data_IF_558527210939
#
_entry.id   IF_558527210939
#
_cell.length_a   1.000
_cell.length_b   1.000
_cell.length_c   1.000
_cell.angle_alpha   90.00
_cell.angle_beta   90.00
_cell.angle_gamma   90.00
#
_symmetry.space_group_name_H-M   'P 1'
#
loop_
_entity.id
_entity.type
_entity.pdbx_description
1 polymer ?
#
# COMPACT_ATOMS: atom_id res chain seq x y z
N UNK A 1 22.93 1.64 8.74
CA UNK A 1 21.73 1.97 7.45
C UNK A 1 20.54 2.18 7.78
N UNK A 2 19.65 1.83 8.55
CA UNK A 2 18.08 2.17 8.95
C UNK A 2 18.03 3.26 9.75
N UNK A 3 18.74 3.32 10.38
CA UNK A 3 19.05 4.45 11.49
C UNK A 3 19.14 5.72 10.94
N UNK A 4 20.17 5.85 9.44
CA UNK A 4 21.04 6.78 9.33
C UNK A 4 19.75 7.25 8.09
N UNK A 5 18.99 6.27 7.71
CA UNK A 5 17.97 6.64 6.85
C UNK A 5 16.82 7.15 7.35
N UNK A 6 16.78 7.05 8.78
CA UNK A 6 15.13 7.28 9.89
C UNK A 6 15.73 8.31 10.01
N UNK A 7 16.67 8.52 10.68
CA UNK A 7 17.47 10.02 11.64
C UNK A 7 17.28 11.11 10.83
N UNK A 8 16.90 11.00 9.02
CA UNK A 8 16.68 12.14 8.69
C UNK A 8 15.95 12.78 8.45
N UNK A 9 14.53 12.57 9.25
CA UNK A 9 13.10 12.22 9.23
C UNK A 9 13.08 12.99 10.49
N UNK A 10 13.53 12.77 11.60
CA UNK A 10 13.05 12.76 12.79
C UNK A 10 13.82 12.14 14.07
N UNK A 11 14.24 12.54 15.18
CA UNK A 11 14.91 12.19 16.59
C UNK A 11 14.70 10.73 16.68
N UNK A 12 15.47 9.56 15.70
CA UNK A 12 15.20 8.21 16.15
C UNK A 12 15.24 7.73 17.55
N UNK A 13 14.75 7.26 17.97
CA UNK A 13 14.83 6.66 19.97
C UNK A 13 15.61 4.83 19.35
N UNK A 14 15.04 4.30 18.96
CA UNK A 14 15.52 3.20 18.66
C UNK A 14 15.12 2.37 16.96
N UNK A 15 15.82 1.04 16.33
CA UNK A 15 15.32 0.45 15.76
C UNK A 15 15.35 -0.87 15.96
N UNK A 16 13.85 -1.63 16.01
CA UNK A 16 14.15 -2.71 15.92
C UNK A 16 14.18 -3.41 14.60
N UNK A 17 14.84 -4.84 14.10
CA UNK A 17 14.27 -5.32 12.94
C UNK A 17 14.29 -6.71 13.15
N UNK A 18 13.17 -7.66 13.48
CA UNK A 18 12.91 -9.25 13.49
C UNK A 18 13.59 -10.18 12.84
N UNK A 19 14.31 -10.98 13.32
CA UNK A 19 15.53 -11.90 12.25
C UNK A 19 14.50 -13.31 12.91
N UNK A 20 14.89 -14.06 11.53
CA UNK A 20 14.35 -15.49 11.71
C UNK A 20 15.53 -16.01 13.11
N UNK A 21 15.36 -16.94 13.52
CA UNK A 21 15.97 -17.75 15.11
C UNK A 21 17.20 -19.07 14.50
N UNK A 22 16.95 -19.64 13.15
CA UNK A 22 17.31 -20.42 12.80
C UNK A 22 18.63 -19.62 11.35
N UNK A 23 18.12 -18.97 10.78
CA UNK A 23 18.82 -18.45 9.44
C UNK A 23 19.41 -16.87 9.94
N UNK A 24 18.94 -16.77 11.00
CA UNK A 24 19.54 -15.09 11.38
C UNK A 24 19.40 -14.01 10.64
N UNK A 25 18.31 -14.39 9.29
CA UNK A 25 18.30 -13.34 8.26
C UNK A 25 17.04 -12.90 8.62
N UNK A 26 17.04 -11.58 8.15
CA UNK A 26 16.02 -10.23 8.88
C UNK A 26 14.66 -11.01 7.79
N UNK A 27 13.36 -10.54 8.35
CA UNK A 27 11.97 -10.89 8.09
C UNK A 27 11.65 -10.27 7.21
N UNK A 28 12.43 -8.78 6.51
CA UNK A 28 11.65 -8.04 5.61
C UNK A 28 11.35 -6.60 6.33
N UNK A 29 10.98 -7.10 7.54
CA UNK A 29 10.69 -5.23 7.88
C UNK A 29 11.28 -5.21 9.28
N UNK A 30 11.10 -3.75 9.62
CA UNK A 30 11.87 -3.26 10.74
C UNK A 30 10.57 -2.21 11.77
N UNK A 31 10.79 -2.06 13.03
CA UNK A 31 10.22 -0.84 13.55
C UNK A 31 11.01 -0.26 13.90
N UNK A 32 10.63 1.34 14.06
CA UNK A 32 11.59 2.53 13.62
C UNK A 32 10.70 3.39 14.82
N UNK A 33 11.23 3.34 16.08
CA UNK A 33 10.52 4.16 17.07
C UNK A 33 10.66 5.60 17.33
N UNK A 34 10.15 6.78 16.89
CA UNK A 34 10.43 8.20 17.37
C UNK A 34 10.58 8.60 18.65
N UNK A 35 10.54 10.31 18.75
CA UNK A 35 10.36 10.74 20.08
C UNK A 35 9.22 11.48 19.85
N UNK A 36 8.60 11.57 19.13
CA UNK A 36 7.45 12.54 19.14
C UNK A 36 6.90 11.64 17.64
N UNK A 37 4.91 11.97 17.77
CA UNK A 37 4.07 10.84 16.98
C UNK A 37 4.24 12.15 15.56
N UNK A 38 4.25 13.43 15.64
CA UNK A 38 4.37 13.96 14.78
C UNK A 38 5.63 14.18 13.60
N UNK A 39 6.68 13.62 14.71
CA UNK A 39 8.19 13.19 13.36
C UNK A 39 7.61 11.88 13.04
N UNK A 40 6.59 10.65 13.51
CA UNK A 40 6.81 9.57 12.96
C UNK A 40 5.84 9.82 11.77
N UNK A 41 4.49 10.96 11.62
CA UNK A 41 4.09 11.17 10.52
C UNK A 41 4.87 11.73 9.33
N UNK A 42 5.54 12.54 9.63
CA UNK A 42 6.48 12.66 8.65
C UNK A 42 7.22 12.15 8.28
N UNK A 43 7.89 11.49 8.85
CA UNK A 43 8.69 10.29 8.47
C UNK A 43 8.10 9.60 7.22
N UNK A 44 6.49 9.09 7.78
CA UNK A 44 5.73 8.02 7.14
C UNK A 44 5.56 8.90 5.31
N UNK A 45 5.10 10.34 5.72
CA UNK A 45 5.42 10.97 4.71
C UNK A 45 6.09 10.71 3.40
N UNK A 46 7.86 11.33 4.38
CA UNK A 46 8.33 11.34 2.92
C UNK A 46 9.40 10.39 2.86
N UNK A 47 9.53 9.26 3.75
CA UNK A 47 10.33 8.06 3.63
C UNK A 47 9.05 7.18 2.81
N UNK A 48 7.99 7.24 2.86
CA UNK A 48 7.53 5.89 1.92
C UNK A 48 7.94 6.13 0.62
N UNK A 49 7.99 4.87 -0.25
CA UNK A 49 8.29 4.68 -1.33
C UNK A 49 9.67 4.77 -1.71
N UNK A 50 10.69 5.20 -0.63
CA UNK A 50 12.22 5.21 -1.20
C UNK A 50 12.63 3.97 -1.42
N UNK A 51 13.32 3.88 -2.18
CA UNK A 51 14.35 2.81 -2.75
C UNK A 51 15.47 2.58 -2.06
N UNK A 52 15.54 1.56 -1.01
CA UNK A 52 16.56 0.98 -0.30
C UNK A 52 17.41 -0.24 -0.56
N UNK A 53 18.47 0.04 -1.10
CA UNK A 53 19.35 -0.98 -2.21
C UNK A 53 18.27 -1.69 -3.53
N UNK A 54 17.76 -0.60 -4.07
CA UNK A 54 16.43 -0.59 -5.16
C UNK A 54 15.74 -1.25 -5.20
N UNK A 55 14.79 -1.79 -3.58
CA UNK A 55 13.56 -2.02 -3.74
C UNK A 55 13.25 -0.69 -2.86
N UNK A 56 11.39 -0.72 -3.32
CA UNK A 56 10.96 0.50 -2.15
C UNK A 56 10.05 0.30 -1.33
N UNK A 57 10.73 1.05 0.22
CA UNK A 57 10.22 0.48 1.27
C UNK A 57 8.67 0.75 1.94
N UNK A 58 8.05 0.31 2.18
CA UNK A 58 6.46 0.93 2.69
C UNK A 58 6.40 1.14 4.12
N UNK A 59 6.38 2.68 4.42
CA UNK A 59 5.89 2.75 6.19
C UNK A 59 4.90 3.27 6.53
N UNK A 60 4.47 2.67 7.31
CA UNK A 60 3.09 3.16 8.19
C UNK A 60 3.45 2.97 9.74
N UNK A 61 2.16 3.85 10.27
CA UNK A 61 2.26 3.29 12.01
C UNK A 61 2.02 2.20 11.97
N UNK A 62 2.85 1.66 13.07
CA UNK A 62 2.84 0.31 13.66
C UNK A 62 1.27 -0.06 14.66
N UNK A 63 0.50 -0.51 14.20
CA UNK A 63 -0.87 -0.37 14.52
C UNK A 63 -0.58 -2.13 15.10
N UNK A 64 -0.93 -2.33 16.36
CA UNK A 64 -1.39 -3.94 16.73
C UNK A 64 -2.68 -4.92 16.67
N UNK A 65 -3.33 -3.68 15.61
CA UNK A 65 -4.57 -4.79 15.13
C UNK A 65 -4.95 -4.20 13.20
N UNK A 66 -3.82 -4.08 12.72
CA UNK A 66 -3.91 -4.14 11.16
C UNK A 66 -4.14 -6.11 10.57
N UNK A 67 -4.76 -6.44 11.18
CA UNK A 67 -5.76 -7.65 10.09
C UNK A 67 -5.80 -6.58 8.83
N UNK A 68 -4.84 -7.25 7.79
CA UNK A 68 -4.86 -6.26 6.33
C UNK A 68 -6.65 -6.56 5.75
N UNK A 69 -6.95 -5.04 6.00
CA UNK A 69 -8.26 -4.47 5.60
C UNK A 69 -8.62 -5.07 3.45
N UNK A 70 -7.94 -6.03 3.62
CA UNK A 70 -8.40 -6.14 1.65
C UNK A 70 -9.42 -6.63 1.82
N UNK A 71 -10.54 -5.92 1.14
CA UNK A 71 -11.67 -5.86 1.24
C UNK A 71 -12.02 -6.16 -0.73
N UNK A 72 -10.72 -6.44 -1.47
CA UNK A 72 -10.64 -6.63 -2.70
C UNK A 72 -10.57 -5.53 -3.54
N UNK A 73 -10.51 -4.73 -2.82
CA UNK A 73 -10.67 -3.43 -3.93
C UNK A 73 -9.41 -3.18 -4.34
N UNK A 74 -9.26 -4.28 -5.79
CA UNK A 74 -7.62 -4.46 -6.45
C UNK A 74 -7.97 -4.32 -8.08
N UNK A 75 -6.88 -2.71 -8.29
CA UNK A 75 -7.25 -2.51 -9.35
C UNK A 75 -6.02 -3.16 -10.11
N UNK A 76 -6.48 -3.48 -11.57
CA UNK A 76 -5.26 -3.60 -12.67
C UNK A 76 -4.98 -2.23 -13.53
N UNK A 77 -3.84 -2.10 -14.01
CA UNK A 77 -3.20 -1.05 -14.59
C UNK A 77 -2.66 -1.20 -15.47
N UNK A 78 -2.95 -1.00 -16.39
CA UNK A 78 -2.38 -1.46 -17.88
C UNK A 78 -1.86 -0.42 -18.60
N UNK A 79 -1.16 -0.69 -19.89
CA UNK A 79 -0.54 0.06 -20.91
C UNK A 79 0.51 0.96 -20.27
N UNK A 80 1.14 1.13 -19.13
CA UNK A 80 2.22 1.40 -18.32
C UNK A 80 3.25 1.78 -18.85
N UNK A 81 4.36 3.19 -18.52
CA UNK A 81 5.13 3.39 -19.34
C UNK A 81 6.32 2.51 -18.49
N UNK A 82 7.52 2.09 -19.96
CA UNK A 82 8.32 1.22 -19.35
C UNK A 82 9.51 1.81 -18.48
N UNK A 83 9.48 2.66 -17.91
CA UNK A 83 9.84 4.10 -17.52
C UNK A 83 9.50 4.21 -15.96
N UNK A 84 8.00 4.12 -15.85
CA UNK A 84 6.93 3.81 -14.94
C UNK A 84 8.15 3.19 -13.61
N UNK A 85 7.73 3.82 -12.50
CA UNK A 85 8.29 3.45 -10.89
C UNK A 85 6.87 3.06 -10.29
N UNK A 86 7.30 2.40 -9.63
CA UNK A 86 6.30 2.04 -8.40
C UNK A 86 6.26 3.01 -7.32
N UNK A 87 7.23 4.26 -7.50
CA UNK A 87 6.60 5.44 -6.61
C UNK A 87 5.91 6.20 -7.10
N UNK A 88 5.66 6.71 -8.69
CA UNK A 88 5.00 7.45 -9.58
C UNK A 88 3.26 7.13 -9.17
N UNK A 89 3.32 5.66 -9.55
CA UNK A 89 2.11 4.56 -9.20
C UNK A 89 1.69 5.18 -8.08
N UNK A 90 2.08 4.56 -7.20
CA UNK A 90 1.72 5.36 -5.48
C UNK A 90 1.31 6.56 -5.46
N UNK A 91 2.02 7.82 -5.79
CA UNK A 91 2.06 8.80 -5.62
C UNK A 91 0.28 9.49 -6.28
N UNK A 92 0.39 8.98 -7.66
CA UNK A 92 -0.71 9.17 -8.82
C UNK A 92 -2.18 8.37 -7.77
N UNK A 93 -2.19 7.49 -7.70
CA UNK A 93 -2.86 6.39 -7.58
C UNK A 93 -3.73 7.05 -5.67
N UNK A 94 -2.66 7.49 -5.00
CA UNK A 94 -2.73 7.49 -3.39
C UNK A 94 -3.75 9.24 -3.67
N UNK A 95 -4.32 9.99 -4.42
CA UNK A 95 -5.03 10.96 -4.85
C UNK A 95 -6.39 10.67 -4.88
N UNK A 96 -6.97 9.47 -4.64
CA UNK A 96 -8.01 8.47 -4.85
C UNK A 96 -8.59 7.97 -3.35
N UNK A 97 -7.01 7.59 -2.31
CA UNK A 97 -8.28 7.12 -1.26
C UNK A 97 -6.34 6.71 -0.63
N UNK A 98 -6.55 5.53 0.66
CA UNK A 98 -5.33 4.78 1.08
C UNK A 98 -5.59 3.50 0.58
N UNK A 99 -4.41 3.62 -0.56
CA UNK A 99 -3.50 2.44 -0.90
C UNK A 99 -2.70 1.76 0.33
N UNK A 100 -3.61 0.29 0.39
CA UNK A 100 -2.96 -0.13 1.32
C UNK A 100 -2.16 -1.45 1.65
N UNK A 101 -1.17 -1.60 -0.07
CA UNK A 101 -0.39 -2.10 -0.10
C UNK A 101 0.65 -1.36 -1.34
N UNK A 102 1.90 -1.45 -1.48
CA UNK A 102 2.73 -1.08 -2.28
C UNK A 102 1.98 -1.58 -3.73
N UNK A 103 1.84 -0.40 -4.45
CA UNK A 103 1.46 -0.68 -6.14
C UNK A 103 3.07 -1.50 -6.38
N UNK A 104 2.22 -2.73 -7.09
CA UNK A 104 3.39 -3.85 -7.78
C UNK A 104 3.57 -3.67 -9.50
N UNK A 105 4.60 -3.11 -9.77
CA UNK A 105 4.76 -3.23 -11.60
C UNK A 105 5.39 -4.44 -11.99
N UNK A 106 4.58 -5.35 -13.00
CA UNK A 106 5.00 -6.15 -13.22
C UNK A 106 6.34 -6.58 -14.07
N UNK A 107 7.41 -7.23 -13.74
CA UNK A 107 8.12 -7.39 -14.49
C UNK A 107 8.91 -8.61 -14.89
N UNK A 108 9.67 -8.82 -15.86
CA UNK A 108 10.30 -9.76 -16.49
C UNK A 108 11.04 -10.14 -15.72
N UNK A 109 10.93 -11.53 -15.33
CA UNK A 109 12.18 -11.70 -14.44
C UNK A 109 13.61 -12.04 -14.69
N UNK A 110 13.24 -12.24 -16.09
CA UNK A 110 15.09 -12.38 -16.75
C UNK A 110 15.60 -10.92 -17.35
N UNK A 111 14.68 -10.17 -18.05
CA UNK A 111 15.29 -9.01 -18.00
C UNK A 111 15.23 -7.50 -16.98
N UNK A 112 14.18 -7.63 -16.40
CA UNK A 112 14.08 -6.89 -14.87
C UNK A 112 13.22 -5.57 -15.70
N UNK A 113 13.09 -5.51 -16.93
CA UNK A 113 12.20 -4.64 -18.26
C UNK A 113 10.37 -4.91 -17.38
N UNK A 114 10.03 -3.63 -17.54
CA UNK A 114 8.03 -3.59 -17.24
C UNK A 114 7.56 -4.28 -17.87
N UNK A 115 6.65 -5.30 -17.52
CA UNK A 115 5.56 -5.97 -18.36
C UNK A 115 4.37 -4.70 -18.98
N UNK A 116 4.15 -3.56 -18.79
CA UNK A 116 3.93 -2.53 -18.88
C UNK A 116 2.43 -2.77 -18.16
N UNK A 117 2.10 -3.37 -17.10
CA UNK A 117 1.10 -3.65 -16.21
C UNK A 117 1.34 -3.89 -14.62
N UNK A 118 0.46 -3.28 -13.78
CA UNK A 118 0.73 -3.39 -12.25
C UNK A 118 -0.83 -3.61 -11.99
N UNK A 119 -0.29 -3.56 -10.32
CA UNK A 119 -1.73 -3.60 -9.58
C UNK A 119 -1.78 -2.71 -8.47
N UNK A 120 -3.15 -1.97 -7.80
CA UNK A 120 -3.20 -1.45 -6.96
C UNK A 120 -4.34 -1.52 -5.79
N UNK A 121 -3.59 -2.20 -4.51
CA UNK A 121 -4.94 -2.02 -3.81
C UNK A 121 -5.31 -0.75 -2.79
N UNK A 122 -6.75 -0.78 -2.47
CA UNK A 122 -7.46 0.08 -1.54
C UNK A 122 -8.47 -0.69 -0.79
N UNK A 123 -8.25 0.36 0.75
CA UNK A 123 -8.64 -0.24 1.77
C UNK A 123 -10.45 -0.07 1.29
N UNK A 124 -11.01 0.59 0.40
CA UNK A 124 -12.54 0.92 0.26
C UNK A 124 -12.86 1.23 -1.48
N UNK A 125 -14.23 0.26 -1.44
CA UNK A 125 -14.33 0.43 -3.21
C UNK A 125 -14.81 2.02 -3.92
N UNK A 126 -14.69 2.48 -3.05
CA UNK A 126 -15.30 4.01 -3.37
C UNK A 126 -13.98 4.79 -3.82
N UNK A 127 -13.07 4.57 -2.98
CA UNK A 127 -11.72 4.94 -3.87
C UNK A 127 -11.27 3.97 -5.14
N UNK A 128 -11.33 2.74 -4.92
CA UNK A 128 -10.93 2.72 -6.25
C UNK A 128 -12.11 2.60 -7.54
N UNK A 129 -13.19 2.85 -7.23
CA UNK A 129 -14.34 3.24 -8.21
C UNK A 129 -13.74 4.66 -8.55
N UNK A 130 -13.72 5.68 -7.69
CA UNK A 130 -12.96 6.99 -7.84
C UNK A 130 -11.90 7.15 -8.73
N UNK A 131 -10.62 6.21 -8.76
CA UNK A 131 -9.49 6.07 -9.37
C UNK A 131 -9.59 5.02 -10.92
N UNK A 132 -10.69 4.59 -11.09
CA UNK A 132 -11.15 4.14 -12.37
C UNK A 132 -11.88 5.16 -13.37
N UNK A 133 -12.56 5.94 -12.63
CA UNK A 133 -13.73 6.98 -13.24
C UNK A 133 -12.45 7.93 -13.62
N UNK A 134 -11.41 7.95 -12.71
CA UNK A 134 -10.77 9.62 -13.52
C UNK A 134 -9.33 9.20 -13.88
N UNK A 135 -9.02 8.28 -13.87
CA UNK A 135 -7.29 7.35 -14.57
C UNK A 135 -7.68 6.54 -15.95
N UNK A 136 -9.09 5.87 -15.76
CA UNK A 136 -8.76 5.51 -16.98
C UNK A 136 -8.99 6.03 -18.52
N UNK A 137 -7.91 5.29 -19.24
CA UNK A 137 -7.70 6.19 -20.19
C UNK A 137 -6.97 7.67 -20.27
N UNK A 138 -6.29 8.24 -19.02
CA UNK A 138 -5.78 9.41 -18.90
C UNK A 138 -4.46 8.73 -19.14
N UNK A 139 -3.28 9.71 -19.56
CA UNK A 139 -2.03 10.09 -19.85
C UNK A 139 -1.39 10.04 -18.61
N UNK A 140 -0.41 8.73 -18.44
CA UNK A 140 0.67 8.79 -17.44
C UNK A 140 1.80 8.62 -17.84
N UNK A 141 2.88 9.63 -17.85
CA UNK A 141 4.15 9.73 -18.82
C UNK A 141 3.42 10.03 -19.74
N UNK A 142 4.05 9.18 -20.91
CA UNK A 142 3.68 9.29 -22.47
C UNK A 142 2.54 8.06 -22.74
N UNK A 143 2.10 7.51 -21.79
CA UNK A 143 0.95 6.22 -22.35
C UNK A 143 -0.58 6.63 -21.69
N UNK A 144 -1.25 6.53 -22.67
CA UNK A 144 -2.87 6.61 -21.98
C UNK A 144 -3.10 5.07 -20.97
N UNK A 145 -3.28 4.98 -19.88
CA UNK A 145 -3.42 4.37 -18.54
C UNK A 145 -4.91 3.21 -19.39
N UNK A 146 -5.12 2.48 -18.86
CA UNK A 146 -6.13 1.28 -18.50
C UNK A 146 -6.31 0.75 -17.22
N UNK A 147 -7.45 1.43 -16.40
CA UNK A 147 -7.56 1.34 -15.37
C UNK A 147 -8.88 0.67 -14.96
N UNK A 148 -8.79 -0.71 -14.16
CA UNK A 148 -10.44 -1.44 -14.28
C UNK A 148 -10.01 -2.70 -13.34
N UNK A 149 -10.93 -3.12 -12.50
CA UNK A 149 -10.85 -3.99 -11.39
C UNK A 149 -9.78 -5.52 -12.03
N UNK A 150 -9.09 -5.74 -11.04
CA UNK A 150 -7.83 -6.78 -11.11
C UNK A 150 -8.91 -8.19 -11.28
N UNK A 151 -8.59 -9.25 -12.29
CA UNK A 151 -9.07 -10.11 -11.86
C UNK A 151 -8.75 -11.16 -10.61
N UNK A 152 -9.82 -12.03 -10.15
CA UNK A 152 -9.35 -12.53 -8.97
C UNK A 152 -8.93 -14.00 -9.11
N UNK A 153 -7.78 -14.06 -8.34
CA UNK A 153 -7.39 -15.35 -7.63
C UNK A 153 -8.12 -16.38 -8.03
N UNK A 154 -7.88 -17.50 -8.76
CA UNK A 154 -8.36 -19.01 -8.75
C UNK A 154 -10.06 -19.23 -9.15
N UNK A 155 -10.46 -17.92 -9.91
CA UNK A 155 -11.80 -17.87 -10.64
C UNK A 155 -11.41 -17.74 -11.80
N UNK A 156 -12.54 -18.64 -12.88
CA UNK A 156 -12.54 -18.00 -14.35
C UNK A 156 -12.88 -17.11 -14.76
N UNK A 157 -12.12 -16.03 -14.54
CA UNK A 157 -12.42 -15.06 -15.29
C UNK A 157 -13.40 -13.84 -14.27
N UNK A 158 -13.30 -13.88 -13.35
CA UNK A 158 -14.36 -13.26 -12.32
C UNK A 158 -13.45 -11.79 -12.21
N UNK A 159 -13.74 -10.93 -11.85
CA UNK A 159 -13.10 -9.28 -11.73
C UNK A 159 -13.17 -8.90 -10.16
N UNK A 160 -12.60 -8.22 -9.65
CA UNK A 160 -13.07 -7.90 -8.20
C UNK A 160 -14.24 -6.81 -8.11
N UNK A 161 -14.95 -6.14 -7.21
CA UNK A 161 -15.70 -5.01 -7.39
C UNK A 161 -17.01 -5.73 -7.19
N UNK A 162 -17.47 -7.08 -7.08
CA UNK A 162 -18.92 -7.54 -7.20
C UNK A 162 -19.44 -7.00 -6.15
N UNK A 163 -20.99 -7.25 -6.52
CA UNK A 163 -21.69 -6.71 -5.36
C UNK A 163 -21.74 -7.18 -4.14
N UNK A 164 -21.54 -8.72 -3.70
CA UNK A 164 -21.23 -9.43 -3.30
C UNK A 164 -20.09 -8.92 -2.33
N UNK A 165 -18.91 -8.56 -2.78
CA UNK A 165 -17.78 -7.91 -2.11
C UNK A 165 -17.69 -6.57 -1.69
N UNK A 166 -18.42 -5.71 -2.44
CA UNK A 166 -19.12 -4.71 -1.39
C UNK A 166 -19.93 -4.38 -0.37
N UNK A 167 -20.55 -5.41 -0.26
CA UNK A 167 -21.92 -6.03 0.89
C UNK A 167 -20.59 -6.23 1.80
N UNK A 168 -19.94 -7.16 1.78
CA UNK A 168 -18.91 -7.46 2.86
C UNK A 168 -17.88 -6.60 3.46
N UNK A 169 -17.42 -5.81 2.34
CA UNK A 169 -16.89 -4.20 3.03
C UNK A 169 -17.62 -3.59 3.86
N UNK A 170 -18.90 -3.31 3.32
CA UNK A 170 -19.49 -2.19 4.18
C UNK A 170 -19.80 -2.97 5.38
N UNK A 171 -20.09 -4.29 5.74
CA UNK A 171 -20.88 -5.18 6.85
C UNK A 171 -18.95 -5.37 7.47
N UNK A 172 -18.09 -4.96 7.24
CA UNK A 172 -16.86 -4.71 7.95
C UNK A 172 -16.89 -3.55 8.73
N UNK A 173 -16.89 -2.61 7.94
CA UNK A 173 -17.00 -1.10 8.58
C UNK A 173 -17.89 -0.71 9.63
N UNK A 174 -18.96 -1.30 9.63
CA UNK A 174 -20.24 -1.18 10.71
C UNK A 174 -19.33 -1.94 11.84
N UNK A 175 -18.59 -3.06 11.86
CA UNK A 175 -18.42 -3.63 12.68
C UNK A 175 -17.04 -3.05 13.30
N UNK A 176 -16.45 -2.38 12.54
CA UNK A 176 -14.64 -1.57 12.75
C UNK A 176 -15.56 -0.46 13.73
N UNK A 177 -16.61 0.19 13.31
CA UNK A 177 -17.22 1.82 13.88
C UNK A 177 -17.87 1.27 15.24
N UNK A 178 -18.31 -0.19 15.42
CA UNK A 178 -18.94 -0.74 16.44
C UNK A 178 -18.14 -1.17 17.74
N UNK A 179 -16.88 -1.08 17.40
CA UNK A 179 -15.61 -1.44 18.61
C UNK A 179 -15.35 -0.72 18.84
N UNK A 180 -15.71 0.39 19.37
CA UNK A 180 -14.82 1.28 20.05
C UNK A 180 -14.16 0.85 21.36
N UNK A 181 -13.12 0.67 21.95
CA UNK A 181 -13.36 0.42 23.47
C UNK A 181 -13.75 1.56 24.27
N UNK A 182 -14.79 1.49 25.25
CA UNK A 182 -15.01 2.14 25.70
C UNK A 182 -14.30 2.50 27.39
N UNK A 183 -13.40 3.88 26.79
CA UNK A 183 -12.53 4.08 28.02
C UNK A 183 -13.34 4.67 29.05
N UNK A 184 -13.93 3.90 29.72
CA UNK A 184 -14.44 4.60 31.43
C UNK A 184 -13.22 5.04 32.19
N UNK A 185 -13.11 6.20 32.28
CA UNK A 185 -12.92 6.68 33.11
C UNK A 185 -13.42 6.66 34.11
N UNK A 186 -13.23 6.25 35.62
CA UNK A 186 -13.77 6.32 36.71
C UNK A 186 -12.84 7.18 37.48
N UNK A 187 -13.66 8.15 38.27
CA UNK A 187 -13.45 9.14 38.83
C UNK A 187 -12.56 8.54 40.14
#
# INVERSE_FOLDING_TARGET
MLWEAFVQAGPVVNVYMPKDRVSNAHQGYAFVEYRGEDDADYAIKVLNMIKLFGKPIRTNKASVDKKSNDVGANLFVGNLDPELDEKLLYDTFSAFGVVIQTPKIMRDPDTGNSRGFGFVAYDSFEASDAAIEAMNGQFLCNRPISVTYAYKKDTNGERHGTPAERLLAANMEKKASTHRPHTMFAA
#
